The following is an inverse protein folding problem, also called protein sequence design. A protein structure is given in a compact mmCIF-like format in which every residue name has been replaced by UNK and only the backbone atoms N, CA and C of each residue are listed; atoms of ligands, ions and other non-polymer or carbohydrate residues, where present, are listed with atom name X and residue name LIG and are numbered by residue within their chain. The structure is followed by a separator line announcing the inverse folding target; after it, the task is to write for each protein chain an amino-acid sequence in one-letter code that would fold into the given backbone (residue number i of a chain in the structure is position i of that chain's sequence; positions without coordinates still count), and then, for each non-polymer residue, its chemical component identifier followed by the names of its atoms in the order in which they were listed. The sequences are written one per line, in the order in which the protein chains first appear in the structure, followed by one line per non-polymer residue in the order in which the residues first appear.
data_IF_994197305561
#
_entry.id   IF_994197305561
#
_cell.length_a   1.000
_cell.length_b   1.000
_cell.length_c   1.000
_cell.angle_alpha   90.00
_cell.angle_beta   90.00
_cell.angle_gamma   90.00
#
_symmetry.space_group_name_H-M   'P 1'
#
loop_
_entity.id
_entity.type
_entity.pdbx_description
1 polymer ?
#
# COMPACT_ATOMS: atom_id res chain seq x y z
N UNK A 1 -23.66 4.96 -1.23
CA UNK A 1 -22.94 3.87 -1.13
C UNK A 1 -21.70 4.98 -1.42
N UNK A 2 -21.21 5.00 -0.51
CA UNK A 2 -19.04 5.37 -0.29
C UNK A 2 -18.77 5.48 -1.42
N UNK A 3 -18.11 6.08 -2.52
CA UNK A 3 -17.29 6.14 -3.68
C UNK A 3 -15.69 6.18 -3.11
N UNK A 4 -14.79 5.30 -3.55
CA UNK A 4 -13.48 5.91 -3.37
C UNK A 4 -13.07 6.95 -4.04
N UNK A 5 -13.06 8.06 -3.66
CA UNK A 5 -12.54 9.48 -4.18
C UNK A 5 -11.35 9.55 -4.31
N UNK A 6 -10.72 8.99 -3.74
CA UNK A 6 -8.77 9.30 -3.78
C UNK A 6 -8.33 8.21 -3.23
N UNK A 7 -6.88 7.58 -3.87
CA UNK A 7 -6.27 7.16 -3.62
C UNK A 7 -4.63 7.13 -3.08
N UNK A 8 -3.92 7.55 -2.00
CA UNK A 8 -2.84 8.19 -1.87
C UNK A 8 -1.84 7.01 -0.98
N UNK A 9 -0.43 6.82 -1.54
CA UNK A 9 0.92 6.08 -1.53
C UNK A 9 1.34 7.13 -0.60
N UNK A 10 2.31 6.43 0.31
CA UNK A 10 3.48 6.84 0.85
C UNK A 10 4.34 5.51 1.05
N UNK A 11 5.61 6.19 1.11
CA UNK A 11 6.89 5.32 1.41
C UNK A 11 7.59 6.21 2.28
N UNK A 12 8.27 5.52 3.56
CA UNK A 12 9.23 6.24 3.87
C UNK A 12 10.37 4.79 4.18
N UNK A 13 11.46 5.03 4.14
CA UNK A 13 12.61 4.47 4.76
C UNK A 13 12.72 4.73 6.31
N UNK A 14 12.34 3.57 7.30
CA UNK A 14 12.69 4.20 8.91
C UNK A 14 13.95 2.91 8.89
N UNK A 15 15.13 3.79 9.58
CA UNK A 15 15.87 3.77 9.98
C UNK A 15 15.44 2.28 11.68
N UNK A 16 16.70 1.68 11.65
CA UNK A 16 16.32 0.42 12.64
C UNK A 16 17.78 1.28 14.01
N UNK A 17 16.98 0.89 14.87
CA UNK A 17 17.88 1.45 16.40
C UNK A 17 19.31 0.68 16.35
N UNK A 18 19.34 -0.48 15.73
CA UNK A 18 20.48 -0.97 15.74
C UNK A 18 20.52 -2.12 13.84
N UNK A 19 21.68 -2.86 13.67
CA UNK A 19 21.50 -3.91 12.87
C UNK A 19 21.17 -4.89 13.40
N UNK A 20 19.88 -5.41 12.31
CA UNK A 20 19.38 -6.55 12.43
C UNK A 20 19.65 -7.69 11.37
N UNK A 21 20.21 -9.05 11.20
CA UNK A 21 20.80 -9.86 10.44
C UNK A 21 20.49 -11.67 10.80
N UNK A 22 19.89 -11.94 9.79
CA UNK A 22 19.45 -13.27 9.50
C UNK A 22 20.29 -14.14 8.18
N UNK A 23 20.40 -15.15 8.58
CA UNK A 23 20.94 -16.16 7.50
C UNK A 23 20.60 -16.11 6.09
N UNK A 24 19.40 -15.34 5.72
CA UNK A 24 18.84 -15.56 3.80
C UNK A 24 19.02 -14.15 3.83
N UNK A 25 18.42 -13.36 4.00
CA UNK A 25 18.41 -11.55 4.06
C UNK A 25 19.37 -10.84 4.63
N UNK A 26 20.23 -11.57 5.05
CA UNK A 26 21.36 -10.51 5.15
C UNK A 26 21.14 -9.16 6.67
N UNK A 27 21.85 -8.48 6.12
CA UNK A 27 21.48 -7.15 7.50
C UNK A 27 20.84 -6.32 7.01
N UNK A 28 19.85 -5.82 7.75
CA UNK A 28 18.98 -5.08 7.88
C UNK A 28 19.13 -3.71 8.68
N UNK A 29 19.27 -2.58 7.76
CA UNK A 29 19.77 -1.23 8.78
C UNK A 29 18.52 0.00 8.55
N UNK A 30 17.30 -0.67 7.96
CA UNK A 30 16.39 0.27 7.80
C UNK A 30 15.16 -0.89 6.68
N UNK A 31 13.59 -0.39 7.38
CA UNK A 31 12.61 -1.42 6.89
C UNK A 31 12.36 -0.12 5.66
N UNK A 32 11.18 -0.68 5.34
CA UNK A 32 10.43 0.27 4.15
C UNK A 32 8.92 0.02 4.77
N UNK A 33 8.46 1.27 5.09
CA UNK A 33 6.95 1.33 4.71
C UNK A 33 5.94 1.72 4.88
N UNK A 34 5.30 1.44 3.75
CA UNK A 34 4.34 1.80 2.64
C UNK A 34 3.01 1.92 3.20
N UNK A 35 2.29 3.14 2.95
CA UNK A 35 0.70 3.56 3.71
C UNK A 35 -0.17 3.90 2.61
N UNK A 36 -1.09 3.52 2.55
CA UNK A 36 -2.08 3.61 1.23
C UNK A 36 -3.49 4.64 2.17
N UNK A 37 -3.55 5.59 2.08
CA UNK A 37 -4.67 6.27 2.83
C UNK A 37 -5.82 6.34 1.19
N UNK A 38 -6.87 5.84 1.54
CA UNK A 38 -8.65 5.58 0.97
C UNK A 38 -9.26 6.64 1.48
N UNK A 39 -9.70 7.55 0.15
CA UNK A 39 -11.13 8.34 0.77
C UNK A 39 -11.99 8.36 0.00
N UNK A 40 -13.12 8.71 0.91
CA UNK A 40 -14.14 8.65 0.18
C UNK A 40 -14.84 9.45 -0.53
N UNK A 41 -16.30 9.73 -1.12
CA UNK A 41 -17.13 10.85 -1.25
C UNK A 41 -17.81 11.16 -0.31
N UNK A 42 -18.11 10.49 1.01
CA UNK A 42 -18.65 11.07 2.15
C UNK A 42 -17.97 11.95 3.20
N UNK A 43 -16.50 11.28 2.77
CA UNK A 43 -15.46 12.47 3.56
C UNK A 43 -14.39 11.37 4.32
N UNK A 44 -15.47 10.09 4.56
CA UNK A 44 -14.15 8.88 5.19
C UNK A 44 -12.93 9.05 5.03
N UNK A 45 -11.97 8.33 5.80
CA UNK A 45 -10.47 8.16 5.57
C UNK A 45 -10.25 6.93 5.97
N UNK A 46 -9.75 5.76 5.35
CA UNK A 46 -9.11 4.58 6.02
C UNK A 46 -7.61 4.56 5.53
N UNK A 47 -7.03 4.38 6.31
CA UNK A 47 -5.42 4.04 6.05
C UNK A 47 -4.72 2.90 6.24
N UNK A 48 -4.63 2.17 5.34
CA UNK A 48 -3.85 1.00 5.15
C UNK A 48 -2.23 0.39 5.11
N UNK A 49 -1.58 -0.45 5.30
CA UNK A 49 -0.19 -0.12 5.48
C UNK A 49 0.22 -1.66 4.89
N UNK A 50 2.17 -1.63 4.33
CA UNK A 50 2.83 -2.91 4.49
C UNK A 50 3.88 -2.32 4.37
N UNK A 51 5.09 -3.64 4.55
CA UNK A 51 6.21 -3.52 4.80
C UNK A 51 7.44 -4.21 3.94
N UNK A 52 8.52 -3.78 4.01
CA UNK A 52 9.53 -4.73 3.10
C UNK A 52 10.89 -4.24 4.33
N UNK A 53 11.87 -5.33 4.30
CA UNK A 53 12.94 -5.36 4.78
C UNK A 53 14.16 -4.57 4.50
N UNK A 54 13.69 -3.33 3.56
CA UNK A 54 14.91 -2.21 3.19
C UNK A 54 14.56 -2.71 1.58
N UNK A 55 14.06 -3.47 0.89
CA UNK A 55 13.98 -3.36 -0.28
C UNK A 55 12.64 -3.63 -1.24
N UNK A 56 12.22 -3.48 -1.83
CA UNK A 56 11.14 -3.67 -2.78
C UNK A 56 9.67 -2.73 -2.61
N UNK A 57 9.98 -1.43 -1.76
CA UNK A 57 8.49 -0.19 -1.42
C UNK A 57 8.56 0.19 -2.48
N UNK A 58 9.91 0.55 -3.19
CA UNK A 58 9.32 1.48 -4.44
C UNK A 58 8.49 0.59 -5.50
N UNK A 59 9.00 -0.35 -5.85
CA UNK A 59 8.24 -1.24 -6.74
C UNK A 59 6.58 -1.83 -6.28
N UNK A 60 6.43 -1.38 -5.04
CA UNK A 60 5.12 -1.59 -4.38
C UNK A 60 4.58 -0.08 -4.34
N UNK A 61 4.86 0.79 -4.14
CA UNK A 61 4.66 2.22 -4.73
C UNK A 61 3.78 2.02 -6.03
N UNK A 62 5.03 2.00 -7.00
CA UNK A 62 4.55 2.41 -8.38
C UNK A 62 3.41 1.61 -8.84
N UNK A 63 3.14 -0.07 -8.29
CA UNK A 63 2.02 -0.74 -8.59
C UNK A 63 0.96 -0.35 -8.07
N UNK A 64 1.09 0.77 -6.96
CA UNK A 64 -0.05 1.16 -6.17
C UNK A 64 -0.37 2.09 -7.26
N UNK A 65 0.35 3.22 -7.42
CA UNK A 65 0.25 4.62 -8.22
C UNK A 65 -0.24 4.54 -9.62
N UNK A 66 0.19 3.48 -10.05
CA UNK A 66 -0.14 3.48 -11.39
C UNK A 66 -1.28 2.59 -12.33
N UNK A 67 -1.38 1.24 -11.18
CA UNK A 67 -1.24 -0.07 -11.30
C UNK A 67 -3.44 0.01 -10.47
N UNK A 68 -3.43 -0.23 -9.12
CA UNK A 68 -4.75 0.01 -8.45
C UNK A 68 -5.01 1.38 -8.26
N UNK A 69 -4.60 2.07 -7.70
CA UNK A 69 -5.40 3.83 -7.44
C UNK A 69 -5.98 3.77 -8.76
N UNK A 70 -5.62 4.18 -10.02
CA UNK A 70 -7.07 4.83 -11.32
C UNK A 70 -7.41 3.54 -10.89
N UNK A 71 -7.96 2.25 -11.01
CA UNK A 71 -8.69 1.28 -10.75
C UNK A 71 -9.67 0.97 -10.06
N UNK A 72 -9.22 1.37 -8.71
CA UNK A 72 -9.92 1.72 -7.55
C UNK A 72 -10.60 2.84 -7.53
N UNK A 73 -10.36 4.41 -7.98
CA UNK A 73 -11.22 5.35 -7.93
C UNK A 73 -12.50 5.17 -8.40
N UNK A 74 -13.28 5.63 -8.10
CA UNK A 74 -14.97 5.48 -8.89
C UNK A 74 -15.75 4.45 -8.72
N UNK A 75 -15.33 3.49 -7.31
CA UNK A 75 -15.76 1.97 -7.17
C UNK A 75 -16.33 2.12 -5.73
N UNK A 76 -17.31 1.27 -5.30
CA UNK A 76 -18.01 1.39 -4.27
C UNK A 76 -17.50 1.15 -2.96
N UNK A 77 -16.64 1.49 -2.24
CA UNK A 77 -15.70 1.56 -0.73
C UNK A 77 -16.09 0.03 -0.23
N UNK A 78 -17.33 -0.18 0.18
CA UNK A 78 -17.62 -1.00 1.30
C UNK A 78 -17.55 -2.65 0.69
N UNK A 79 -17.59 -2.59 -1.31
CA UNK A 79 -17.26 -4.02 -1.88
C UNK A 79 -15.82 -4.27 -1.68
N UNK A 80 -15.46 -4.65 -0.51
CA UNK A 80 -13.93 -5.47 0.27
C UNK A 80 -13.86 -6.92 -0.50
N UNK A 81 -14.92 -7.59 -0.48
CA UNK A 81 -14.00 -8.83 -1.29
C UNK A 81 -14.01 -8.92 -2.44
N UNK A 82 -15.29 -8.26 -3.43
CA UNK A 82 -15.32 -8.01 -4.78
C UNK A 82 -13.72 -7.43 -4.96
N UNK A 83 -13.87 -6.10 -4.66
CA UNK A 83 -12.52 -5.32 -4.87
C UNK A 83 -11.07 -5.88 -5.00
N UNK A 84 -11.00 -6.78 -3.35
CA UNK A 84 -10.26 -7.73 -3.78
C UNK A 84 -9.61 -9.03 -4.66
N UNK A 85 -10.74 -9.14 -5.19
CA UNK A 85 -11.00 -10.36 -6.38
C UNK A 85 -10.71 -9.67 -7.61
N UNK A 86 -11.40 -8.20 -7.73
CA UNK A 86 -10.77 -8.14 -8.96
C UNK A 86 -9.36 -6.90 -9.09
N UNK A 87 -9.36 -7.00 -8.00
CA UNK A 87 -7.55 -6.43 -8.45
C UNK A 87 -6.44 -7.92 -8.14
N UNK A 88 -6.38 -8.78 -7.63
CA UNK A 88 -6.00 -9.91 -7.75
C UNK A 88 -5.57 -10.18 -9.84
N UNK A 89 -6.97 -9.98 -10.54
CA UNK A 89 -7.62 -10.68 -11.88
C UNK A 89 -7.17 -8.82 -12.43
N UNK A 90 -6.90 -7.87 -12.02
CA UNK A 90 -6.62 -6.92 -12.71
C UNK A 90 -4.95 -6.84 -13.38
N UNK A 91 -4.14 -7.18 -12.44
CA UNK A 91 -2.52 -7.25 -12.32
C UNK A 91 -2.01 -8.91 -12.90
#
# INVERSE_FOLDING_TARGET
MPIISDVSVRRFAVPLAEMLTDAKHGDHTNFELVTVTVRTSDGQEGTGYTYTGGRGGTAIVALIEHDLAPFLVGQVAIQVDTLHDAMQWHV
#
